data_IF_183153372058
#
_entry.id   IF_183153372058
#
_cell.length_a   1.000
_cell.length_b   1.000
_cell.length_c   1.000
_cell.angle_alpha   90.00
_cell.angle_beta   90.00
_cell.angle_gamma   90.00
#
_symmetry.space_group_name_H-M   'P 1'
#
loop_
_entity.id
_entity.type
_entity.pdbx_description
1 polymer ?
#
# COMPACT_ATOMS: atom_id res chain seq x y z
N UNK A 1 14.90 -10.59 -2.24
CA UNK A 1 13.90 -10.63 -0.85
C UNK A 1 13.18 -11.13 -0.82
N UNK A 2 11.64 -10.93 -1.70
CA UNK A 2 10.83 -10.64 -1.33
C UNK A 2 9.64 -12.13 -1.04
N UNK A 3 10.63 -13.12 -1.66
CA UNK A 3 10.17 -14.64 -1.74
C UNK A 3 10.67 -15.40 -0.24
N UNK A 4 11.49 -14.91 0.17
CA UNK A 4 12.07 -14.90 2.06
C UNK A 4 10.77 -14.21 3.24
N UNK A 5 10.45 -12.66 2.55
CA UNK A 5 9.79 -12.51 3.18
C UNK A 5 8.25 -13.65 3.46
N UNK A 6 8.46 -13.39 1.95
CA UNK A 6 6.63 -14.30 2.05
C UNK A 6 6.73 -15.80 2.87
N UNK A 7 7.73 -16.35 2.83
CA UNK A 7 8.13 -17.70 3.50
C UNK A 7 7.68 -17.31 4.66
N UNK A 8 8.89 -16.19 5.73
CA UNK A 8 8.75 -16.37 6.90
C UNK A 8 6.98 -16.09 7.41
N UNK A 9 6.24 -15.35 6.74
CA UNK A 9 4.90 -14.15 6.57
C UNK A 9 3.73 -15.72 6.80
N UNK A 10 3.98 -17.03 5.96
CA UNK A 10 3.15 -17.71 5.46
C UNK A 10 3.87 -19.05 6.91
N UNK A 11 5.08 -19.09 7.42
CA UNK A 11 5.25 -19.59 8.85
C UNK A 11 4.54 -19.43 9.74
N UNK A 12 4.41 -17.85 10.03
CA UNK A 12 4.20 -16.72 11.42
C UNK A 12 2.24 -16.93 11.15
N UNK A 13 1.72 -17.14 9.91
CA UNK A 13 0.39 -17.00 9.77
C UNK A 13 -0.05 -17.57 8.92
N UNK A 14 0.34 -19.39 9.59
CA UNK A 14 -0.65 -20.41 8.33
C UNK A 14 -1.53 -20.30 7.93
N UNK A 15 -1.95 -20.90 6.87
CA UNK A 15 -3.62 -21.19 6.23
C UNK A 15 -4.09 -22.37 6.68
N UNK A 16 -5.35 -22.60 6.88
CA UNK A 16 -6.12 -23.96 7.28
C UNK A 16 -5.54 -24.87 6.28
N UNK A 17 -4.80 -25.98 6.09
CA UNK A 17 -4.93 -26.92 5.16
C UNK A 17 -5.58 -27.47 3.98
N UNK A 18 -7.06 -27.20 4.48
CA UNK A 18 -8.02 -27.23 3.53
C UNK A 18 -8.24 -26.13 2.55
N UNK A 19 -7.85 -24.82 2.63
CA UNK A 19 -7.75 -24.41 1.88
C UNK A 19 -6.73 -24.36 0.59
N UNK A 20 -7.48 -24.09 -0.59
CA UNK A 20 -6.71 -23.46 -1.81
C UNK A 20 -7.50 -22.93 -2.64
N UNK A 21 -6.50 -22.54 -4.02
CA UNK A 21 -7.05 -21.51 -5.09
C UNK A 21 -7.00 -20.49 -4.68
N UNK A 22 -8.39 -19.49 -5.04
CA UNK A 22 -9.01 -18.41 -4.44
C UNK A 22 -9.24 -18.14 -2.60
N UNK A 23 -10.08 -19.48 -2.47
CA UNK A 23 -10.10 -19.20 -1.32
C UNK A 23 -9.00 -19.15 0.16
N UNK A 24 -8.02 -19.83 -0.40
CA UNK A 24 -6.64 -19.40 0.26
C UNK A 24 -6.24 -17.87 -0.37
N UNK A 25 -6.40 -17.23 -1.12
CA UNK A 25 -5.96 -15.87 -1.46
C UNK A 25 -6.42 -15.01 -0.69
N UNK A 26 -7.73 -15.11 -0.86
CA UNK A 26 -8.68 -14.40 0.45
C UNK A 26 -8.56 -14.68 1.86
N UNK A 27 -8.42 -15.69 2.41
CA UNK A 27 -7.91 -15.88 3.67
C UNK A 27 -6.55 -15.34 3.71
N UNK A 28 -5.48 -15.12 3.14
CA UNK A 28 -4.29 -14.63 3.26
C UNK A 28 -4.47 -13.20 3.26
N UNK A 29 -5.11 -12.53 2.41
CA UNK A 29 -5.76 -11.10 2.17
C UNK A 29 -6.32 -10.85 3.59
N UNK A 30 -7.22 -11.50 4.16
CA UNK A 30 -7.52 -11.07 5.64
C UNK A 30 -7.07 -11.70 6.62
N UNK A 31 -6.13 -12.11 6.68
CA UNK A 31 -5.20 -12.67 8.01
C UNK A 31 -3.77 -12.95 8.04
N UNK A 32 -3.13 -12.75 6.92
CA UNK A 32 -2.18 -12.57 7.12
C UNK A 32 -1.30 -11.31 6.46
N UNK A 33 -0.60 -10.79 7.80
CA UNK A 33 0.04 -9.64 7.63
C UNK A 33 1.74 -9.61 7.20
N UNK A 34 2.06 -8.68 6.47
CA UNK A 34 3.38 -8.25 5.71
C UNK A 34 3.75 -7.61 6.05
N UNK A 35 5.76 -7.24 6.30
CA UNK A 35 5.81 -5.89 6.54
C UNK A 35 5.80 -5.25 5.30
N UNK A 36 5.40 -5.06 3.70
CA UNK A 36 5.14 -4.38 3.13
C UNK A 36 4.03 -3.74 3.63
N UNK A 37 3.10 -4.01 4.04
CA UNK A 37 1.79 -3.02 4.65
C UNK A 37 1.89 -1.72 5.51
N UNK A 38 2.92 -1.94 6.28
CA UNK A 38 3.78 -1.00 6.97
C UNK A 38 4.01 0.45 5.69
N UNK A 39 4.98 0.01 4.69
CA UNK A 39 5.69 0.75 3.79
C UNK A 39 4.61 1.60 3.20
N UNK A 40 3.69 0.35 2.44
CA UNK A 40 2.49 1.05 2.15
C UNK A 40 1.58 2.25 3.24
N UNK A 41 1.33 1.85 4.39
CA UNK A 41 0.26 2.75 4.94
C UNK A 41 1.36 3.93 4.99
N UNK A 42 2.43 3.54 5.39
CA UNK A 42 3.35 4.73 5.43
C UNK A 42 3.46 5.92 4.70
N UNK A 43 3.65 5.51 3.51
CA UNK A 43 3.36 5.97 2.03
C UNK A 43 2.62 6.82 1.73
N UNK A 44 1.22 5.97 1.96
CA UNK A 44 -0.12 6.99 1.46
C UNK A 44 -0.09 8.31 2.73
N UNK A 45 0.42 8.02 4.07
CA UNK A 45 -0.01 8.89 4.33
C UNK A 45 1.22 10.31 4.68
N UNK A 46 2.26 9.79 4.16
CA UNK A 46 3.01 10.87 3.49
C UNK A 46 2.61 11.62 2.24
N UNK A 47 2.78 10.73 1.64
CA UNK A 47 1.94 11.56 -0.09
C UNK A 47 0.42 12.02 0.28
N UNK A 48 -0.51 11.78 1.15
CA UNK A 48 -1.98 12.36 1.80
C UNK A 48 -1.28 14.19 2.33
N UNK A 49 -0.40 13.83 3.35
CA UNK A 49 -0.14 15.21 4.46
C UNK A 49 0.71 15.50 4.10
N UNK A 50 2.07 15.39 3.58
CA UNK A 50 3.31 16.23 3.22
C UNK A 50 3.56 16.40 1.71
N UNK A 51 3.66 15.42 0.69
CA UNK A 51 3.88 16.10 -0.68
C UNK A 51 4.28 14.67 -1.25
N UNK A 52 4.01 14.18 -2.17
CA UNK A 52 4.82 13.21 -3.26
C UNK A 52 5.74 12.51 -3.32
N UNK A 53 6.63 13.93 -3.72
CA UNK A 53 8.17 13.68 -3.41
C UNK A 53 8.97 13.00 -2.35
N UNK A 54 8.23 13.60 -1.15
CA UNK A 54 8.68 13.17 0.00
C UNK A 54 8.66 11.71 0.49
N UNK A 55 7.26 11.35 -0.30
CA UNK A 55 6.93 9.80 -0.38
C UNK A 55 7.99 9.18 -0.97
N UNK A 56 8.14 9.67 -2.71
CA UNK A 56 9.31 9.23 -3.33
C UNK A 56 10.40 8.84 -2.83
N UNK A 57 11.16 9.76 -2.00
CA UNK A 57 12.49 9.70 -1.57
C UNK A 57 12.12 8.79 -0.40
N UNK A 58 11.54 9.29 0.75
CA UNK A 58 11.10 8.09 1.50
C UNK A 58 11.53 6.99 1.50
N UNK A 59 10.81 5.85 -0.27
CA UNK A 59 10.31 4.94 -0.26
C UNK A 59 11.84 4.45 -1.44
N UNK A 60 12.97 5.64 -1.57
CA UNK A 60 13.95 5.39 -2.34
C UNK A 60 13.65 4.72 -4.12
N UNK A 61 12.70 5.45 -4.56
CA UNK A 61 12.23 5.88 -5.73
C UNK A 61 13.10 6.34 -6.66
N UNK A 62 13.52 6.01 -7.62
CA UNK A 62 13.94 6.74 -8.36
C UNK A 62 12.72 7.47 -9.49
N UNK A 63 11.86 7.28 -9.93
CA UNK A 63 10.84 7.77 -10.52
C UNK A 63 9.49 7.71 -9.78
N UNK A 64 9.10 9.40 -10.03
CA UNK A 64 7.63 9.70 -9.45
C UNK A 64 6.54 8.85 -9.87
N UNK A 65 6.60 8.49 -10.96
CA UNK A 65 5.60 7.92 -11.33
C UNK A 65 5.02 6.48 -10.71
N UNK A 66 6.19 5.63 -10.08
CA UNK A 66 6.07 4.18 -9.23
C UNK A 66 5.30 4.97 -8.21
N UNK A 67 5.91 5.89 -7.52
CA UNK A 67 5.30 6.25 -6.09
C UNK A 67 3.69 6.74 -6.56
N UNK A 68 2.77 7.34 -7.63
CA UNK A 68 2.06 7.98 -8.02
C UNK A 68 0.84 7.17 -7.68
N UNK A 69 1.03 5.77 -7.21
CA UNK A 69 0.14 4.63 -6.77
C UNK A 69 -0.78 5.19 -4.99
N UNK A 70 0.28 5.83 -4.37
CA UNK A 70 0.34 6.07 -2.97
C UNK A 70 -1.04 7.29 -2.91
N UNK A 71 -0.93 8.52 -4.09
CA UNK A 71 -1.79 9.44 -4.11
C UNK A 71 -3.52 8.89 -3.84
N UNK A 72 -4.47 8.92 -3.13
CA UNK A 72 -5.42 8.87 -3.04
C UNK A 72 -5.91 10.37 -3.94
N UNK A 73 -6.81 10.17 -5.28
CA UNK A 73 -7.49 11.27 -5.63
C UNK A 73 -8.76 11.33 -4.43
N UNK A 74 -8.29 12.46 -3.39
CA UNK A 74 -9.47 12.78 -2.31
C UNK A 74 -10.00 13.81 -3.38
N UNK A 75 -11.22 13.71 -3.57
CA UNK A 75 -12.01 14.71 -4.46
C UNK A 75 -12.31 16.16 -3.35
N UNK A 76 -12.38 16.35 -2.13
CA UNK A 76 -11.95 17.12 -0.97
C UNK A 76 -11.14 18.72 -1.92
N UNK A 77 -10.06 17.67 -2.76
CA UNK A 77 -9.09 19.04 -3.22
C UNK A 77 -9.87 19.49 -4.28
N UNK A 78 -10.62 18.53 -5.53
CA UNK A 78 -11.19 19.07 -6.80
C UNK A 78 -12.74 20.07 -6.24
N UNK A 79 -13.19 20.04 -4.85
CA UNK A 79 -14.05 20.48 -4.34
C UNK A 79 -13.52 21.62 -3.98
N UNK A 80 -12.59 22.07 -3.77
CA UNK A 80 -11.86 22.82 -2.99
C UNK A 80 -11.32 24.41 -3.95
N UNK A 81 -10.88 23.49 -5.23
CA UNK A 81 -10.37 24.27 -6.63
C UNK A 81 -11.95 24.14 -7.38
N UNK A 82 -12.69 23.57 -7.47
CA UNK A 82 -14.09 23.93 -7.74
C UNK A 82 -14.60 25.08 -7.16
N UNK A 83 -14.73 24.94 -5.75
CA UNK A 83 -15.06 25.84 -5.15
C UNK A 83 -14.29 27.51 -5.36
N UNK A 84 -13.20 27.48 -5.94
CA UNK A 84 -12.73 29.28 -6.19
C UNK A 84 -12.63 29.33 -7.29
N UNK A 85 -13.18 28.37 -8.22
CA UNK A 85 -12.67 28.58 -9.90
C UNK A 85 -14.09 29.31 -10.52
N UNK A 86 -15.26 29.08 -9.57
CA UNK A 86 -16.51 29.52 -10.16
C UNK A 86 -16.92 30.26 -9.11
#
# INVERSE_FOLDING_TARGET
>A
YRRAITRACDQAFPPPPQLKGESLARWIDGHRWTPGQLRHNKATEVASKIKIEVARDLLGHTDIATTLRYVKVEDKRLIRAARKLG
#
